data_IF_539046902086
#
_entry.id   IF_539046902086
#
_cell.length_a   1.000
_cell.length_b   1.000
_cell.length_c   1.000
_cell.angle_alpha   90.00
_cell.angle_beta   90.00
_cell.angle_gamma   90.00
#
_symmetry.space_group_name_H-M   'P 1'
#
loop_
_entity.id
_entity.type
_entity.pdbx_description
1 polymer ?
#
# COMPACT_ATOMS: atom_id res chain seq x y z
N UNK A 1 13.87 3.88 1.26
CA UNK A 1 13.52 3.75 0.17
C UNK A 1 12.26 5.12 -0.53
N UNK A 2 12.64 4.73 -2.24
CA UNK A 2 12.08 5.91 -3.04
C UNK A 2 10.69 5.42 -3.38
N UNK A 3 9.92 6.67 -3.38
CA UNK A 3 8.75 6.91 -3.82
C UNK A 3 8.42 7.72 -5.42
N UNK A 4 7.76 7.14 -6.06
CA UNK A 4 7.49 7.43 -7.35
C UNK A 4 6.16 7.18 -7.82
N UNK A 5 5.75 8.63 -7.92
CA UNK A 5 4.00 8.41 -8.77
C UNK A 5 3.94 8.19 -9.77
N UNK A 6 2.93 7.30 -10.15
CA UNK A 6 2.78 6.52 -11.01
C UNK A 6 1.11 7.27 -12.36
N UNK A 7 1.52 6.60 -13.05
CA UNK A 7 -0.55 7.23 -14.34
C UNK A 7 -1.29 7.09 -13.35
N UNK A 8 -2.83 7.39 -14.04
CA UNK A 8 -3.54 7.05 -13.39
C UNK A 8 -4.51 5.59 -13.13
N UNK A 9 -4.48 5.61 -12.34
CA UNK A 9 -4.62 4.11 -11.68
C UNK A 9 -5.89 3.75 -12.49
N UNK A 10 -6.77 4.45 -12.34
CA UNK A 10 -8.65 4.17 -12.53
C UNK A 10 -8.81 4.46 -13.77
N UNK A 11 -9.59 3.74 -15.15
CA UNK A 11 -10.23 4.53 -15.75
C UNK A 11 -11.55 5.20 -15.50
N UNK A 12 -11.76 6.80 -16.13
CA UNK A 12 -12.54 7.44 -16.07
C UNK A 12 -14.04 6.84 -15.58
N UNK A 13 -14.38 6.08 -16.98
CA UNK A 13 -15.64 5.59 -15.88
C UNK A 13 -15.85 4.49 -14.49
N UNK A 14 -14.69 3.93 -13.74
CA UNK A 14 -14.41 3.74 -12.95
C UNK A 14 -14.33 4.71 -11.91
N UNK A 15 -13.75 5.50 -12.50
CA UNK A 15 -13.60 7.22 -11.20
C UNK A 15 -14.94 7.63 -10.83
N UNK A 16 -15.92 7.69 -11.98
CA UNK A 16 -16.89 7.95 -11.53
C UNK A 16 -18.64 6.99 -11.05
N UNK A 17 -18.08 6.02 -10.57
CA UNK A 17 -18.77 5.09 -10.43
C UNK A 17 -18.21 4.84 -9.13
N UNK A 18 -16.76 4.93 -8.78
CA UNK A 18 -16.54 5.13 -7.32
C UNK A 18 -16.74 6.48 -6.70
N UNK A 19 -17.17 7.94 -7.72
CA UNK A 19 -17.35 9.03 -6.99
C UNK A 19 -18.65 8.70 -6.67
N UNK A 20 -19.53 8.23 -7.15
CA UNK A 20 -21.00 7.75 -7.08
C UNK A 20 -20.96 7.26 -5.77
N UNK A 21 -20.56 6.48 -5.98
CA UNK A 21 -20.87 5.28 -4.37
C UNK A 21 -20.17 6.34 -3.34
N UNK A 22 -19.25 6.92 -3.02
CA UNK A 22 -18.71 7.62 -1.97
C UNK A 22 -18.93 8.94 -1.58
N UNK A 23 -20.32 9.81 -2.68
CA UNK A 23 -21.00 10.78 -2.32
C UNK A 23 -22.41 9.83 -1.89
N UNK A 24 -22.92 8.88 -2.07
CA UNK A 24 -23.54 8.51 -0.90
C UNK A 24 -23.84 8.47 0.43
N UNK A 25 -22.29 7.74 0.93
CA UNK A 25 -21.85 8.47 2.52
C UNK A 25 -21.47 9.72 2.73
N UNK A 26 -20.63 10.39 1.68
CA UNK A 26 -19.97 12.02 1.65
C UNK A 26 -20.93 12.46 0.22
N UNK A 27 -21.85 13.48 0.50
CA UNK A 27 -22.13 14.04 -0.54
C UNK A 27 -21.61 15.50 -1.02
N UNK A 28 -20.81 15.86 -0.18
CA UNK A 28 -19.86 16.98 -0.45
C UNK A 28 -18.74 16.50 -1.32
N UNK A 29 -18.37 15.78 -1.43
CA UNK A 29 -17.16 15.31 -2.20
C UNK A 29 -17.49 15.78 -3.79
N UNK A 30 -17.04 16.21 -4.47
CA UNK A 30 -17.38 16.55 -5.96
C UNK A 30 -16.38 16.15 -7.13
N UNK A 31 -15.18 15.87 -6.89
CA UNK A 31 -14.27 14.92 -7.26
C UNK A 31 -13.64 14.08 -6.70
N UNK A 32 -13.09 13.36 -7.60
CA UNK A 32 -11.92 11.64 -7.07
C UNK A 32 -10.80 11.93 -8.33
N UNK A 33 -9.65 11.73 -7.90
CA UNK A 33 -8.80 11.80 -8.69
C UNK A 33 -7.89 10.31 -8.45
N UNK A 34 -7.33 9.20 -8.98
CA UNK A 34 -6.72 8.27 -8.97
C UNK A 34 -5.49 8.09 -9.60
N UNK A 35 -4.21 8.08 -9.13
CA UNK A 35 -2.77 7.44 -9.42
C UNK A 35 -2.21 6.08 -8.78
N UNK A 36 -1.55 5.73 -9.52
CA UNK A 36 -0.65 4.65 -8.62
C UNK A 36 0.63 5.67 -8.25
N UNK A 37 1.10 4.69 -7.22
CA UNK A 37 2.02 5.25 -5.94
C UNK A 37 2.87 3.86 -6.19
N UNK A 38 3.81 3.90 -6.74
CA UNK A 38 5.44 2.78 -6.32
C UNK A 38 6.40 3.58 -5.13
N UNK A 39 6.55 1.85 -3.93
CA UNK A 39 7.71 2.57 -3.26
C UNK A 39 8.57 1.33 -3.55
N UNK A 40 9.86 1.58 -3.70
CA UNK A 40 10.78 1.01 -4.21
C UNK A 40 11.84 1.06 -2.74
N UNK A 41 12.30 -0.81 -2.27
CA UNK A 41 13.41 -0.85 -1.21
C UNK A 41 14.33 -0.79 -1.90
N UNK A 42 15.52 -0.30 -1.87
CA UNK A 42 17.10 -0.16 -2.52
C UNK A 42 17.93 -0.41 -0.94
N UNK A 43 18.51 -0.84 -1.56
CA UNK A 43 20.01 -1.27 -1.10
C UNK A 43 21.08 -0.49 -1.03
N UNK A 44 21.57 0.78 -2.33
CA UNK A 44 22.19 1.57 -2.07
C UNK A 44 21.54 2.32 -3.44
N UNK A 45 22.06 3.82 -3.32
CA UNK A 45 21.59 4.76 -4.15
C UNK A 45 21.69 4.24 -5.98
N UNK A 46 20.74 4.45 -6.66
CA UNK A 46 20.76 4.68 -7.82
C UNK A 46 21.47 6.02 -8.80
N UNK A 47 21.91 5.50 -9.18
CA UNK A 47 22.65 6.86 -10.19
C UNK A 47 21.66 7.27 -11.17
N UNK A 48 21.96 7.94 -11.62
CA UNK A 48 21.24 9.31 -12.70
C UNK A 48 20.60 8.01 -14.42
N UNK A 49 21.00 7.49 -14.26
CA UNK A 49 20.84 6.34 -15.55
C UNK A 49 19.83 5.31 -15.01
N UNK A 50 20.65 4.50 -14.15
CA UNK A 50 19.12 3.81 -13.20
C UNK A 50 18.07 4.32 -12.87
N UNK A 51 17.98 5.60 -12.00
CA UNK A 51 17.00 6.40 -12.03
C UNK A 51 15.82 6.63 -13.15
N UNK A 52 16.54 6.86 -14.05
CA UNK A 52 15.53 7.41 -15.75
C UNK A 52 15.36 5.80 -15.84
N UNK A 53 16.36 4.68 -15.94
CA UNK A 53 15.39 3.62 -16.36
C UNK A 53 14.23 3.05 -15.31
N UNK A 54 14.34 2.79 -13.62
CA UNK A 54 13.38 2.89 -13.26
C UNK A 54 12.19 3.62 -13.77
N UNK A 55 12.42 4.90 -14.00
CA UNK A 55 11.12 5.75 -14.33
C UNK A 55 10.50 5.34 -14.90
N UNK A 56 11.25 4.75 -16.22
CA UNK A 56 10.73 3.92 -17.51
C UNK A 56 9.88 2.97 -16.92
N UNK A 57 10.33 1.86 -16.77
CA UNK A 57 9.86 0.47 -16.11
C UNK A 57 8.88 1.04 -15.34
N UNK A 58 8.67 1.40 -14.27
CA UNK A 58 7.55 1.95 -13.51
C UNK A 58 6.39 2.85 -14.37
N UNK A 59 6.12 3.35 -15.16
CA UNK A 59 5.86 4.65 -16.10
C UNK A 59 5.39 5.64 -14.67
N UNK A 60 6.91 6.09 -14.25
CA UNK A 60 7.07 7.02 -13.41
C UNK A 60 6.27 8.36 -13.99
N UNK A 61 5.58 9.33 -13.78
CA UNK A 61 4.76 10.84 -13.96
C UNK A 61 4.94 11.46 -12.90
N UNK A 62 5.94 12.48 -12.90
CA UNK A 62 5.39 14.11 -12.09
C UNK A 62 3.98 14.61 -13.30
N UNK A 63 3.03 13.90 -12.71
CA UNK A 63 2.11 14.45 -13.22
C UNK A 63 1.34 15.38 -12.12
N UNK A 64 1.52 16.79 -12.27
CA UNK A 64 1.37 17.43 -11.00
C UNK A 64 0.71 17.49 -9.72
N UNK A 65 1.80 17.38 -8.83
CA UNK A 65 1.38 18.07 -7.68
C UNK A 65 0.43 17.74 -6.87
N UNK A 66 -0.18 16.29 -7.13
CA UNK A 66 -1.46 15.59 -6.47
C UNK A 66 -1.60 15.33 -5.00
N UNK A 67 -0.17 15.67 -4.50
CA UNK A 67 1.07 15.82 -2.70
C UNK A 67 0.17 17.07 -2.22
N UNK A 68 -0.46 17.75 -2.75
CA UNK A 68 -0.56 18.69 -1.99
C UNK A 68 -2.50 19.25 -0.95
N UNK A 69 -3.13 18.00 -1.91
CA UNK A 69 -4.68 18.22 -1.43
C UNK A 69 -4.65 17.49 0.41
N UNK A 70 -4.78 18.09 0.84
CA UNK A 70 -5.55 17.96 2.64
C UNK A 70 -6.24 16.46 2.90
N UNK A 71 -6.78 15.91 1.31
CA UNK A 71 -7.45 14.70 1.24
C UNK A 71 -7.16 13.58 0.44
N UNK A 72 -6.29 13.04 0.65
CA UNK A 72 -5.27 12.34 0.20
C UNK A 72 -5.75 10.83 1.13
N UNK A 73 -5.81 9.58 0.40
CA UNK A 73 -5.65 8.44 0.89
C UNK A 73 -5.31 7.49 -0.07
N UNK A 74 -3.97 6.69 0.86
CA UNK A 74 -3.22 5.43 0.04
C UNK A 74 -3.62 4.44 0.47
N UNK A 75 -4.27 3.84 -0.45
CA UNK A 75 -4.37 1.86 -0.27
C UNK A 75 -3.12 1.56 -0.90
N UNK A 76 -2.65 0.71 -0.25
CA UNK A 76 -1.71 -0.43 -0.10
C UNK A 76 -1.88 -1.55 0.48
N UNK A 77 -1.07 -2.93 -0.42
CA UNK A 77 -1.10 -4.21 0.15
C UNK A 77 -1.21 -4.12 1.89
N UNK A 78 -1.37 -5.03 2.73
CA UNK A 78 -0.99 -5.31 4.28
C UNK A 78 0.03 -5.49 4.74
N UNK A 79 0.72 -4.81 5.49
CA UNK A 79 1.97 -5.42 6.15
C UNK A 79 2.15 -6.46 6.50
N UNK A 80 3.56 -7.14 6.23
CA UNK A 80 3.62 -8.82 6.53
C UNK A 80 3.06 -9.62 5.17
N UNK A 81 2.69 -8.75 3.79
CA UNK A 81 2.56 -9.34 2.57
C UNK A 81 3.13 -8.93 1.67
N UNK A 82 3.20 -10.06 0.52
CA UNK A 82 3.76 -9.24 -0.87
C UNK A 82 2.93 -9.50 -1.88
N UNK A 83 2.51 -8.69 -2.79
CA UNK A 83 1.60 -8.30 -3.52
C UNK A 83 2.12 -9.46 -5.02
N UNK A 84 1.16 -9.87 -5.68
CA UNK A 84 1.71 -10.91 -7.10
C UNK A 84 2.45 -10.14 -8.20
N UNK A 85 1.92 -8.55 -8.06
CA UNK A 85 2.10 -7.55 -8.90
C UNK A 85 3.86 -7.30 -8.42
N UNK A 86 4.45 -6.96 -6.66
CA UNK A 86 5.69 -6.88 -6.26
C UNK A 86 6.58 -7.98 -6.97
N UNK A 87 6.57 -9.64 -6.83
CA UNK A 87 7.00 -10.40 -7.05
C UNK A 87 7.63 -10.51 -8.44
N UNK A 88 6.43 -9.75 -9.43
CA UNK A 88 6.54 -9.51 -11.16
C UNK A 88 7.31 -8.58 -11.47
N UNK A 89 7.50 -7.76 -10.65
CA UNK A 89 7.61 -6.57 -11.25
C UNK A 89 9.37 -6.13 -10.79
N UNK A 90 9.20 -6.57 -9.09
CA UNK A 90 10.74 -6.90 -9.01
C UNK A 90 11.84 -7.95 -10.12
N UNK A 91 11.13 -8.68 -10.51
CA UNK A 91 11.98 -10.04 -11.26
C UNK A 91 12.29 -9.16 -12.75
N UNK A 92 11.52 -8.49 -13.40
CA UNK A 92 11.46 -7.39 -14.27
C UNK A 92 12.54 -6.71 -13.97
N UNK A 93 12.39 -5.80 -13.09
CA UNK A 93 13.45 -4.57 -12.82
C UNK A 93 15.26 -5.44 -12.41
N UNK A 94 15.29 -6.23 -11.71
CA UNK A 94 16.47 -7.04 -11.55
C UNK A 94 16.87 -7.68 -13.31
N UNK A 95 15.80 -8.06 -13.99
CA UNK A 95 16.13 -8.56 -15.80
C UNK A 95 16.56 -7.33 -16.43
N UNK A 96 16.00 -6.20 -15.84
CA UNK A 96 16.59 -4.90 -16.73
C UNK A 96 17.99 -4.62 -16.07
N UNK A 97 18.54 -5.31 -15.03
CA UNK A 97 19.75 -4.56 -14.51
C UNK A 97 19.85 -3.64 -13.12
N UNK A 98 18.94 -3.44 -12.75
CA UNK A 98 18.13 -2.37 -11.91
C UNK A 98 18.66 -3.44 -10.26
N UNK A 99 20.28 -4.09 -10.26
CA UNK A 99 20.33 -5.13 -8.74
C UNK A 99 20.52 -4.12 -7.62
N UNK A 100 20.37 -3.43 -7.50
CA UNK A 100 20.19 -2.24 -6.10
C UNK A 100 19.14 -1.96 -5.26
N UNK A 101 17.87 -2.70 -6.92
CA UNK A 101 16.32 -2.59 -6.00
C UNK A 101 16.24 -4.10 -5.07
N UNK A 102 15.87 -4.25 -3.89
CA UNK A 102 15.85 -5.36 -3.07
C UNK A 102 14.31 -5.61 -3.12
N UNK A 103 13.10 -4.46 -3.65
CA UNK A 103 11.90 -5.13 -3.74
C UNK A 103 11.21 -3.71 -4.13
N UNK A 104 10.01 -4.14 -5.04
CA UNK A 104 9.34 -2.75 -5.59
C UNK A 104 7.78 -3.01 -4.89
N UNK A 105 6.85 -2.23 -4.33
CA UNK A 105 5.50 -2.62 -4.00
C UNK A 105 4.62 -1.60 -4.60
N UNK A 106 2.98 -1.32 -5.11
CA UNK A 106 2.44 -0.81 -5.57
C UNK A 106 1.13 -0.24 -4.67
N UNK A 107 0.76 0.83 -4.32
CA UNK A 107 -0.21 1.17 -3.72
C UNK A 107 -1.21 2.56 -5.37
N UNK A 108 -2.44 2.62 -4.57
CA UNK A 108 -3.26 3.39 -5.51
C UNK A 108 -3.70 4.96 -3.99
N UNK A 109 -2.86 5.90 -4.79
CA UNK A 109 -3.68 7.50 -4.10
C UNK A 109 -4.98 7.66 -4.60
N UNK A 110 -5.55 7.73 -3.78
CA UNK A 110 -7.52 8.47 -3.92
C UNK A 110 -7.27 9.87 -3.49
N UNK A 111 -7.27 11.09 -4.34
CA UNK A 111 -7.47 12.15 -3.87
C UNK A 111 -8.87 12.63 -4.31
N UNK A 112 -9.42 13.29 -2.93
CA UNK A 112 -10.50 13.83 -2.78
C UNK A 112 -11.01 15.37 -2.79
N UNK A 113 -12.02 16.00 -3.87
CA UNK A 113 -12.04 17.08 -3.82
C UNK A 113 -13.46 17.42 -3.20
N UNK A 114 -14.03 18.43 -2.27
CA UNK A 114 -15.11 18.55 -1.20
C UNK A 114 -15.39 19.96 -1.69
N UNK A 115 -16.80 20.06 -2.16
CA UNK A 115 -16.97 20.90 -2.60
C UNK A 115 -16.90 22.32 -0.74
N UNK A 116 -17.06 21.92 -0.15
CA UNK A 116 -16.71 23.44 1.15
C UNK A 116 -14.91 23.55 1.63
N UNK A 117 -14.20 22.69 0.81
CA UNK A 117 -12.95 22.95 0.82
C UNK A 117 -12.73 22.70 2.07
N UNK A 118 -13.45 21.77 2.97
CA UNK A 118 -13.01 20.89 4.32
C UNK A 118 -11.90 19.44 3.71
N UNK A 119 -11.57 19.57 4.98
CA UNK A 119 -11.16 18.18 4.92
C UNK A 119 -11.82 16.92 5.54
N UNK A 120 -10.90 15.53 5.25
CA UNK A 120 -11.45 14.05 5.09
C UNK A 120 -11.29 13.65 6.70
N UNK A 121 -12.66 14.29 7.66
CA UNK A 121 -12.21 13.69 9.09
C UNK A 121 -11.65 11.93 9.09
N UNK A 122 -11.24 11.54 10.27
CA UNK A 122 -11.49 10.39 10.41
C UNK A 122 -13.22 9.43 10.62
N UNK A 123 -13.81 9.89 10.92
CA UNK A 123 -15.14 9.87 10.56
C UNK A 123 -15.38 9.59 9.38
N UNK A 124 -15.57 10.42 8.76
CA UNK A 124 -15.76 10.08 7.37
C UNK A 124 -15.15 8.67 6.81
N UNK A 125 -13.69 9.39 6.26
CA UNK A 125 -12.74 8.05 6.26
C UNK A 125 -13.25 6.58 6.66
N UNK A 126 -14.00 6.38 7.58
CA UNK A 126 -14.41 4.89 7.78
C UNK A 126 -15.87 4.78 7.21
N UNK A 127 -16.56 5.82 6.90
CA UNK A 127 -17.57 5.89 6.08
C UNK A 127 -17.59 4.94 4.62
N UNK A 128 -16.31 5.22 3.82
CA UNK A 128 -15.95 5.09 2.46
C UNK A 128 -14.50 3.72 2.60
N UNK A 129 -14.41 3.95 3.39
CA UNK A 129 -12.86 2.78 3.47
C UNK A 129 -13.43 1.66 2.59
N UNK A 130 -14.30 0.82 3.04
CA UNK A 130 -14.94 -0.39 2.43
C UNK A 130 -15.27 -0.19 1.29
N UNK A 131 -15.28 0.88 0.56
CA UNK A 131 -15.28 1.08 -0.93
C UNK A 131 -14.07 1.30 -1.86
N UNK A 132 -13.00 1.51 -1.03
CA UNK A 132 -11.61 2.03 -1.50
C UNK A 132 -10.16 0.63 -1.32
N UNK A 133 -11.12 0.23 -0.51
CA UNK A 133 -9.85 -1.38 -0.55
C UNK A 133 -10.39 -2.60 0.02
N UNK A 134 -9.84 -3.30 -0.20
CA UNK A 134 -10.37 -5.12 0.02
C UNK A 134 -9.58 -5.39 1.64
N UNK A 135 -10.67 -5.03 2.96
CA UNK A 135 -10.31 -4.79 3.99
C UNK A 135 -9.28 -6.64 4.61
N UNK A 136 -9.36 -7.74 3.51
CA UNK A 136 -9.01 -8.75 3.68
C UNK A 136 -7.23 -8.27 3.28
N UNK A 137 -6.44 -7.85 2.33
CA UNK A 137 -5.81 -7.69 1.62
C UNK A 137 -4.91 -6.31 1.38
N UNK A 138 -5.83 -5.51 2.16
CA UNK A 138 -4.90 -4.08 1.88
C UNK A 138 -5.56 -3.41 3.32
N UNK A 139 -4.74 -2.15 3.13
CA UNK A 139 -4.90 -1.32 4.32
C UNK A 139 -4.69 0.14 3.43
N UNK A 140 -5.46 1.21 4.12
CA UNK A 140 -5.48 2.70 4.00
C UNK A 140 -4.34 3.55 4.99
N UNK A 141 -3.24 3.99 4.27
CA UNK A 141 -2.87 5.26 5.15
C UNK A 141 -2.50 6.01 4.74
N UNK A 142 -2.65 7.51 5.46
CA UNK A 142 -2.70 8.75 5.24
C UNK A 142 -1.36 9.52 4.73
N UNK A 143 -0.30 8.78 5.47
CA UNK A 143 0.82 9.30 5.18
C UNK A 143 2.30 8.42 4.23
N UNK A 144 2.65 9.00 3.55
CA UNK A 144 3.58 8.09 2.15
C UNK A 144 4.44 7.40 2.76
N UNK A 145 5.21 7.93 4.04
CA UNK A 145 6.58 6.85 4.86
C UNK A 145 5.71 5.98 6.16
N UNK A 146 4.25 6.13 5.98
CA UNK A 146 3.71 4.42 6.56
C UNK A 146 4.16 3.76 5.57
N UNK A 147 4.28 3.58 4.63
CA UNK A 147 4.77 2.28 3.16
C UNK A 147 5.78 1.90 3.86
N UNK A 148 7.09 2.51 4.60
CA UNK A 148 8.06 1.82 5.22
C UNK A 148 7.13 0.18 5.73
N UNK A 149 6.49 0.36 6.77
CA UNK A 149 6.01 -0.87 7.20
C UNK A 149 5.98 -2.04 5.99
N UNK A 150 5.87 -1.88 5.20
CA UNK A 150 5.44 -2.99 3.75
C UNK A 150 7.24 -3.45 3.70
N UNK A 151 8.40 -2.99 3.70
CA UNK A 151 9.65 -3.49 4.20
C UNK A 151 10.37 -4.03 5.08
N UNK A 152 9.73 -4.03 6.21
CA UNK A 152 10.08 -4.31 7.54
C UNK A 152 10.56 -5.87 7.38
N UNK A 153 11.13 -5.98 7.69
CA UNK A 153 12.23 -7.40 7.67
C UNK A 153 12.36 -8.20 9.55
N UNK A 154 11.95 -9.01 9.72
CA UNK A 154 11.59 -9.49 10.98
C UNK A 154 13.17 -10.49 10.88
N UNK A 155 13.06 -10.78 12.15
CA UNK A 155 14.08 -12.02 12.75
C UNK A 155 13.34 -13.41 12.90
N UNK A 156 13.97 -14.21 12.36
CA UNK A 156 13.15 -15.33 12.39
C UNK A 156 12.87 -15.68 14.11
N UNK A 157 11.24 -15.91 13.77
CA UNK A 157 10.97 -16.70 14.88
C UNK A 157 11.50 -17.63 15.67
N UNK A 158 12.50 -17.82 16.86
CA UNK A 158 12.52 -19.31 17.14
C UNK A 158 11.51 -20.42 17.73
N UNK A 159 11.74 -21.42 17.59
CA UNK A 159 11.09 -23.17 17.59
C UNK A 159 10.49 -22.91 18.96
N UNK A 160 9.08 -22.78 19.48
CA UNK A 160 8.53 -22.90 20.50
C UNK A 160 8.43 -24.49 21.20
N UNK A 161 8.62 -25.14 22.11
CA UNK A 161 8.55 -26.16 22.41
C UNK A 161 7.54 -26.39 23.71
N UNK A 162 6.72 -27.50 23.37
CA UNK A 162 5.41 -27.65 24.44
C UNK A 162 6.32 -29.13 25.04
N UNK A 163 5.96 -28.30 26.65
CA UNK A 163 6.49 -29.29 27.66
C UNK A 163 5.44 -30.07 27.93
N UNK A 164 5.53 -31.29 26.98
CA UNK A 164 4.58 -32.50 27.56
C UNK A 164 5.35 -33.45 28.74
N UNK A 165 6.37 -33.80 28.97
CA UNK A 165 7.43 -34.24 29.52
C UNK A 165 7.06 -34.10 31.19
N UNK A 166 7.32 -32.49 31.48
CA UNK A 166 7.04 -32.37 32.88
C UNK A 166 6.18 -31.80 33.28
N UNK A 167 4.97 -31.00 32.12
CA UNK A 167 3.64 -30.69 32.50
C UNK A 167 2.24 -31.67 31.91
N UNK A 168 2.53 -32.63 31.16
CA UNK A 168 1.93 -33.32 30.87
C UNK A 168 0.33 -32.86 30.03
N UNK A 169 -0.69 -33.54 30.09
CA UNK A 169 -1.72 -33.23 29.20
C UNK A 169 -2.04 -31.74 29.07
N UNK A 170 -1.98 -31.17 30.42
CA UNK A 170 -2.17 -29.72 30.97
C UNK A 170 -1.75 -28.96 30.08
N UNK A 171 -0.37 -28.62 29.67
CA UNK A 171 0.72 -28.30 28.68
C UNK A 171 -0.31 -28.48 27.46
N UNK A 172 -0.45 -29.43 26.91
CA UNK A 172 -1.47 -29.91 25.60
C UNK A 172 -3.03 -28.72 25.64
N UNK A 173 -3.59 -28.94 26.52
CA UNK A 173 -4.96 -28.30 26.28
C UNK A 173 -4.12 -26.73 26.14
N UNK A 174 -3.32 -26.42 27.03
CA UNK A 174 -3.19 -24.92 27.51
C UNK A 174 -2.33 -24.40 25.62
N UNK A 175 -1.66 -25.21 25.29
CA UNK A 175 -1.38 -25.30 23.61
C UNK A 175 -2.34 -25.08 22.89
N UNK A 176 -3.29 -26.01 22.62
CA UNK A 176 -5.00 -26.20 21.96
C UNK A 176 -5.62 -24.80 22.39
N UNK A 177 -5.22 -24.17 23.18
CA UNK A 177 -6.57 -22.71 23.27
C UNK A 177 -5.60 -21.97 23.05
N UNK A 178 -4.33 -21.79 22.86
CA UNK A 178 -3.32 -20.23 22.35
C UNK A 178 -3.19 -20.83 20.77
N UNK A 179 -3.34 -21.87 20.28
CA UNK A 179 -2.98 -21.89 18.85
C UNK A 179 -4.36 -22.30 18.22
N UNK A 180 -5.37 -21.98 18.67
CA UNK A 180 -6.72 -22.43 18.00
C UNK A 180 -6.90 -23.85 17.52
#
# INVERSE_FOLDING_TARGET
>A
MLILQGCNALSKFRVNKLLSTVQAYIPGIISLQTCFIHFVNENEPLNENEQAQLDVLLNSRIDGDVSKNHNQLIVIPRPGTISPWSSKASNIIHNSGLNKIIRVERGIIYVFEISNGENLTSKKIKKIAHSLHDRMTEIIIEEEDKAEELFLTTTPTPLENIDVLNKGIDELKKANLNMG
#
